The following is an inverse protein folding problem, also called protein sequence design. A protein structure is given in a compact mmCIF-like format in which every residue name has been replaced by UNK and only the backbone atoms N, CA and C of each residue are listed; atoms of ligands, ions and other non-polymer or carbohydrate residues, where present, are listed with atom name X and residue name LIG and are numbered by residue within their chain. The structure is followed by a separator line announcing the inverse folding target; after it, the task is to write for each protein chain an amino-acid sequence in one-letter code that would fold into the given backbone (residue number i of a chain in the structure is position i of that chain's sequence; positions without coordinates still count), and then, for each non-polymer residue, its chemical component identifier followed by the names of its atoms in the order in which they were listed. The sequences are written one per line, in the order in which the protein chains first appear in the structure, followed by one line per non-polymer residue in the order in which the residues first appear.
data_IF_061285433388
#
_entry.id   IF_061285433388
#
_cell.length_a   1.000
_cell.length_b   1.000
_cell.length_c   1.000
_cell.angle_alpha   90.00
_cell.angle_beta   90.00
_cell.angle_gamma   90.00
#
_symmetry.space_group_name_H-M   'P 1'
#
loop_
_entity.id
_entity.type
_entity.pdbx_description
1 polymer ?
#
# COMPACT_ATOMS: atom_id res chain seq x y z
N UNK A 1 -52.18 -2.77 28.22
CA UNK A 1 -51.07 -3.31 27.05
C UNK A 1 -49.69 -2.53 27.19
N UNK A 2 -48.46 -2.93 27.34
CA UNK A 2 -47.05 -2.55 28.11
C UNK A 2 -46.52 -3.56 27.30
N UNK A 3 -46.41 -3.36 25.78
CA UNK A 3 -45.46 -4.06 25.26
C UNK A 3 -43.79 -3.02 25.48
N UNK A 4 -43.15 -3.37 26.59
CA UNK A 4 -42.47 -2.97 26.95
C UNK A 4 -40.97 -3.52 25.68
N UNK A 5 -40.97 -2.67 24.84
CA UNK A 5 -40.13 -3.17 23.66
C UNK A 5 -38.78 -3.83 23.95
N UNK A 6 -37.86 -4.87 24.26
CA UNK A 6 -36.51 -5.13 24.40
C UNK A 6 -35.76 -4.94 22.96
N UNK A 7 -35.52 -3.22 22.98
CA UNK A 7 -34.28 -2.98 21.53
C UNK A 7 -32.84 -3.36 22.94
N UNK A 8 -32.87 -4.24 23.02
CA UNK A 8 -31.07 -4.99 23.21
C UNK A 8 -30.47 -4.65 22.16
N UNK A 9 -29.56 -3.74 22.07
CA UNK A 9 -28.48 -3.05 21.65
C UNK A 9 -28.02 -4.41 20.84
N UNK A 10 -28.12 -5.29 19.81
CA UNK A 10 -26.83 -5.55 18.98
C UNK A 10 -25.76 -4.03 18.87
N UNK A 11 -24.83 -4.40 19.83
CA UNK A 11 -23.25 -3.50 20.23
C UNK A 11 -23.14 -4.27 18.42
N UNK A 12 -22.84 -3.68 17.40
CA UNK A 12 -21.68 -3.94 16.49
C UNK A 12 -20.17 -4.19 17.12
N UNK A 13 -20.19 -5.17 17.49
CA UNK A 13 -18.23 -5.77 17.41
C UNK A 13 -18.38 -5.66 16.30
N UNK A 14 -17.89 -4.72 15.41
CA UNK A 14 -17.05 -4.57 14.24
C UNK A 14 -15.63 -4.87 14.91
N UNK A 15 -15.54 -6.25 15.25
CA UNK A 15 -13.96 -6.93 15.53
C UNK A 15 -13.64 -6.37 14.60
N UNK A 16 -12.41 -5.57 14.06
CA UNK A 16 -11.82 -5.21 12.25
C UNK A 16 -10.47 -6.28 13.01
N UNK A 17 -11.46 -7.20 12.35
CA UNK A 17 -10.11 -8.39 12.38
C UNK A 17 -9.28 -7.73 10.79
N UNK A 18 -8.09 -7.69 11.55
CA UNK A 18 -7.02 -7.39 10.70
C UNK A 18 -6.01 -8.52 10.05
N UNK A 19 -7.26 -8.72 9.14
CA UNK A 19 -7.06 -10.03 8.12
C UNK A 19 -6.15 -9.15 7.19
N UNK A 20 -4.72 -10.21 7.45
CA UNK A 20 -3.37 -9.44 6.83
C UNK A 20 -3.72 -9.34 4.71
N UNK A 21 -3.15 -7.67 4.61
CA UNK A 21 -3.60 -7.60 3.43
C UNK A 21 -2.93 -8.90 2.30
N UNK A 22 -3.52 -9.39 0.97
CA UNK A 22 -2.99 -10.27 0.18
C UNK A 22 -2.34 -9.51 -0.62
N UNK A 23 -1.22 -10.18 -1.57
CA UNK A 23 -0.56 -9.25 -2.37
C UNK A 23 -1.26 -8.49 -3.62
N UNK A 24 -2.66 -9.39 -3.80
CA UNK A 24 -3.14 -8.64 -5.25
C UNK A 24 -3.81 -7.37 -4.57
N UNK A 25 -4.65 -7.40 -3.37
CA UNK A 25 -4.87 -6.21 -2.61
C UNK A 25 -3.60 -5.13 -2.71
N UNK A 26 -2.82 -5.01 -2.00
CA UNK A 26 -1.31 -4.50 -2.07
C UNK A 26 -1.35 -3.81 -3.37
N UNK A 27 -1.12 -4.43 -4.32
CA UNK A 27 -0.80 -4.04 -5.40
C UNK A 27 -2.07 -3.13 -6.52
N UNK A 28 -2.82 -3.32 -6.24
CA UNK A 28 -4.22 -2.35 -6.05
C UNK A 28 -3.86 -1.14 -5.21
N UNK A 29 -3.82 -1.26 -4.07
CA UNK A 29 -3.66 -0.03 -3.33
C UNK A 29 -2.62 0.57 -3.74
N UNK A 30 -1.04 0.32 -3.79
CA UNK A 30 -0.05 0.84 -4.68
C UNK A 30 -0.16 1.64 -5.56
N UNK A 31 -0.91 0.90 -6.82
CA UNK A 31 -1.39 1.47 -8.18
C UNK A 31 -2.07 2.59 -8.04
N UNK A 32 -3.35 2.50 -7.09
CA UNK A 32 -3.94 3.90 -7.15
C UNK A 32 -3.45 4.89 -6.19
N UNK A 33 -2.54 4.66 -5.26
CA UNK A 33 -1.50 5.60 -4.68
C UNK A 33 -0.71 6.58 -5.17
N UNK A 34 0.24 6.11 -6.76
CA UNK A 34 1.00 6.01 -7.13
C UNK A 34 0.08 6.57 -8.73
N UNK A 35 -0.78 6.23 -9.40
CA UNK A 35 -1.19 6.40 -10.51
C UNK A 35 -2.02 7.91 -10.55
N UNK A 36 -1.68 8.80 -10.25
CA UNK A 36 -2.01 10.10 -9.90
C UNK A 36 -1.01 10.70 -10.30
N UNK A 37 0.36 10.01 -10.40
CA UNK A 37 1.52 10.85 -10.65
C UNK A 37 1.65 10.61 -12.29
N UNK A 38 1.69 11.98 -12.87
CA UNK A 38 2.55 12.07 -14.61
C UNK A 38 4.12 11.50 -13.95
N UNK A 39 4.71 10.68 -15.35
CA UNK A 39 5.46 10.33 -15.69
C UNK A 39 6.11 8.87 -14.75
N UNK A 40 5.13 8.35 -14.22
CA UNK A 40 5.43 6.87 -13.55
C UNK A 40 5.95 5.71 -15.01
N UNK A 41 6.84 5.43 -15.03
CA UNK A 41 7.10 4.54 -16.68
C UNK A 41 6.91 3.00 -16.20
N UNK A 42 7.16 2.53 -14.70
CA UNK A 42 7.10 1.49 -14.32
C UNK A 42 6.51 1.18 -12.89
N UNK A 43 5.60 0.78 -12.31
CA UNK A 43 5.40 -0.01 -11.29
C UNK A 43 5.98 -1.47 -11.10
N UNK A 44 7.15 -1.50 -9.61
CA UNK A 44 7.44 -2.40 -9.52
C UNK A 44 7.02 -3.17 -8.35
N UNK A 45 6.21 -4.45 -7.80
CA UNK A 45 6.11 -4.36 -6.45
C UNK A 45 7.42 -5.91 -6.09
N UNK A 46 7.20 -5.61 -4.80
CA UNK A 46 7.90 -6.82 -4.23
C UNK A 46 7.67 -7.38 -2.50
N UNK A 47 8.58 -7.88 -1.77
CA UNK A 47 7.88 -8.36 -0.60
C UNK A 47 9.24 -8.60 0.37
N UNK A 48 8.54 -8.09 1.62
CA UNK A 48 9.70 -8.13 2.33
C UNK A 48 9.20 -8.91 3.69
N UNK A 49 9.95 -9.29 5.19
CA UNK A 49 8.46 -9.93 5.99
C UNK A 49 7.69 -9.46 6.85
N UNK A 50 7.59 -7.60 6.66
CA UNK A 50 6.41 -6.74 7.08
C UNK A 50 5.79 -6.28 6.33
N UNK A 51 6.36 -6.06 4.86
CA UNK A 51 5.38 -4.70 3.85
C UNK A 51 5.62 -5.65 2.48
N UNK A 52 4.83 -5.09 2.04
CA UNK A 52 4.44 -5.35 0.63
C UNK A 52 5.47 -3.73 -0.17
N UNK A 53 6.35 -3.16 -0.59
CA UNK A 53 6.83 -2.11 -1.48
C UNK A 53 6.64 -2.19 -2.79
N UNK A 54 5.82 -1.02 -3.30
CA UNK A 54 5.84 -0.56 -4.54
C UNK A 54 6.74 0.51 -4.80
N UNK A 55 7.04 0.46 -5.99
CA UNK A 55 8.51 1.52 -6.23
C UNK A 55 7.94 2.15 -7.59
N UNK A 56 7.68 3.39 -7.65
CA UNK A 56 7.17 3.69 -9.10
C UNK A 56 9.00 4.30 -9.23
N UNK A 57 9.10 3.82 -10.67
CA UNK A 57 10.21 4.52 -11.59
C UNK A 57 9.66 5.94 -12.48
N UNK A 58 9.87 6.92 -12.22
CA UNK A 58 9.85 8.47 -12.30
C UNK A 58 10.61 8.39 -13.54
N UNK A 59 10.51 8.63 -14.62
CA UNK A 59 11.23 9.28 -15.75
C UNK A 59 11.95 10.42 -15.94
N UNK A 60 13.45 10.57 -15.24
CA UNK A 60 13.48 11.98 -14.89
C UNK A 60 13.61 12.95 -16.65
N UNK A 61 13.57 14.28 -16.36
CA UNK A 61 13.28 14.85 -18.03
C UNK A 61 15.12 15.02 -18.02
N UNK A 62 15.69 15.00 -19.32
CA UNK A 62 16.68 15.40 -20.35
C UNK A 62 17.54 15.23 -19.33
N UNK A 63 18.31 14.25 -19.30
CA UNK A 63 20.14 14.05 -18.82
C UNK A 63 19.78 13.70 -17.02
N UNK A 64 18.82 13.44 -16.58
CA UNK A 64 18.67 13.64 -15.47
C UNK A 64 18.25 11.90 -15.19
N UNK A 65 18.47 11.97 -14.07
CA UNK A 65 18.83 10.12 -13.88
C UNK A 65 17.03 10.08 -13.19
N UNK A 66 16.40 8.39 -13.39
CA UNK A 66 15.22 7.90 -13.14
C UNK A 66 15.62 8.34 -11.38
N UNK A 67 14.33 8.67 -10.83
CA UNK A 67 13.64 8.73 -9.27
C UNK A 67 13.15 7.59 -9.29
N UNK A 68 13.31 6.86 -8.33
CA UNK A 68 12.20 6.21 -7.30
C UNK A 68 11.40 6.24 -6.07
N UNK A 69 10.27 6.25 -6.44
CA UNK A 69 9.01 6.47 -5.47
C UNK A 69 8.74 5.68 -5.32
N UNK A 70 9.09 4.80 -3.69
CA UNK A 70 8.97 3.97 -2.89
C UNK A 70 7.29 4.14 -1.72
N UNK A 71 6.33 3.01 -1.64
CA UNK A 71 5.12 3.19 -1.10
C UNK A 71 5.37 1.51 -0.06
N UNK A 72 5.44 1.89 1.00
CA UNK A 72 5.36 0.51 1.71
C UNK A 72 3.69 0.04 2.26
N UNK A 73 3.26 -0.87 1.78
CA UNK A 73 2.20 -1.41 2.56
C UNK A 73 2.21 -2.66 3.66
N UNK A 74 1.93 -2.13 4.56
CA UNK A 74 2.13 -3.31 6.01
C UNK A 74 1.03 -4.31 6.05
N UNK A 75 1.32 -5.26 5.84
CA UNK A 75 0.89 -6.60 5.59
C UNK A 75 0.03 -7.28 6.48
N UNK A 76 0.05 -6.66 7.84
CA UNK A 76 -0.85 -6.47 9.15
C UNK A 76 -2.51 -5.92 8.86
N UNK A 77 -2.15 -4.56 8.12
CA UNK A 77 -3.42 -3.73 8.63
C UNK A 77 -3.72 -3.09 7.06
N UNK A 78 -2.59 -3.08 6.10
CA UNK A 78 -2.66 -2.26 5.20
C UNK A 78 -2.57 -1.25 4.74
N UNK A 79 -1.76 -0.48 5.93
CA UNK A 79 -1.44 0.86 6.58
C UNK A 79 -0.76 1.23 5.02
N UNK A 80 -0.92 2.45 4.07
CA UNK A 80 0.11 2.83 3.10
C UNK A 80 1.12 3.90 3.86
N UNK A 81 2.14 3.54 3.83
CA UNK A 81 3.40 4.29 4.35
C UNK A 81 4.17 4.72 3.40
N UNK A 82 4.18 5.93 2.98
CA UNK A 82 4.95 6.82 1.58
C UNK A 82 6.15 7.03 2.69
N UNK A 83 7.23 6.77 1.51
CA UNK A 83 8.62 7.50 1.62
C UNK A 83 9.24 8.25 0.71
N UNK A 84 9.89 9.01 1.24
CA UNK A 84 10.48 10.00 0.37
C UNK A 84 11.43 9.54 -0.98
N UNK A 85 11.43 9.89 -2.19
CA UNK A 85 12.02 9.63 -3.24
C UNK A 85 13.63 9.32 -2.87
N UNK A 86 13.76 8.44 -3.47
CA UNK A 86 14.94 8.05 -3.62
C UNK A 86 15.60 7.19 -4.95
N UNK A 87 17.47 7.33 -4.77
CA UNK A 87 18.24 6.65 -5.81
C UNK A 87 18.05 5.32 -6.41
N UNK A 88 18.11 4.21 -5.67
CA UNK A 88 18.32 3.14 -5.36
C UNK A 88 17.12 2.33 -5.23
N UNK A 89 16.80 1.10 -6.60
CA UNK A 89 15.77 0.19 -6.89
C UNK A 89 15.94 -0.53 -5.60
N UNK A 90 15.11 -0.49 -4.34
CA UNK A 90 15.21 -1.82 -3.27
C UNK A 90 14.70 -3.01 -3.93
N UNK A 91 13.63 -3.30 -4.92
CA UNK A 91 13.12 -4.59 -5.16
C UNK A 91 14.43 -4.82 -5.76
N UNK A 92 15.26 -4.96 -6.56
CA UNK A 92 16.64 -5.17 -6.84
C UNK A 92 17.54 -5.84 -5.91
N UNK A 93 17.94 -4.78 -5.70
CA UNK A 93 18.76 -4.75 -4.31
C UNK A 93 17.91 -5.79 -3.53
N UNK A 94 17.00 -6.58 -2.90
CA UNK A 94 16.61 -7.24 -2.22
C UNK A 94 16.59 -8.88 -2.74
N UNK A 95 17.09 -8.94 -4.23
CA UNK A 95 16.96 -10.06 -5.21
C UNK A 95 18.28 -10.50 -5.49
N UNK A 96 19.62 -9.31 -4.87
CA UNK A 96 21.11 -9.93 -4.96
C UNK A 96 21.33 -10.66 -3.78
#
# INVERSE_FOLDING_TARGET
MKKVLAVATLSLSLAASSMAITKSQAVKEIQKYIGGSNHVSKVVVCETKKYFVGEAILEGYEKLPNTIRKVYVNKKDGTILPTMSEHSDYCYMLKK
#
